data_IF_386606281786
#
_entry.id   IF_386606281786
#
_cell.length_a   1.000
_cell.length_b   1.000
_cell.length_c   1.000
_cell.angle_alpha   90.00
_cell.angle_beta   90.00
_cell.angle_gamma   90.00
#
_symmetry.space_group_name_H-M   'P 1'
#
loop_
_entity.id
_entity.type
_entity.pdbx_description
1 polymer ?
#
# COMPACT_ATOMS: atom_id res chain seq x y z
N UNK A 1 -0.87 10.23 0.24
CA UNK A 1 -2.35 9.90 -0.03
C UNK A 1 -2.28 9.67 -1.99
N UNK A 2 -2.01 8.20 -2.46
CA UNK A 2 -1.99 8.27 -3.82
C UNK A 2 -2.64 9.24 -4.71
N UNK A 3 -1.87 10.30 -5.14
CA UNK A 3 -2.88 11.46 -6.08
C UNK A 3 -2.72 10.70 -7.42
N UNK A 4 -3.87 10.26 -7.81
CA UNK A 4 -4.17 9.71 -9.05
C UNK A 4 -5.28 9.31 -9.69
N UNK A 5 -5.85 9.75 -10.52
CA UNK A 5 -7.00 9.66 -11.12
C UNK A 5 -7.89 7.65 -11.03
N UNK A 6 -6.90 6.91 -10.91
CA UNK A 6 -7.88 5.87 -10.66
C UNK A 6 -7.62 5.62 -8.92
N UNK A 7 -7.34 6.20 -8.40
CA UNK A 7 -7.29 5.75 -6.78
C UNK A 7 -8.74 5.17 -6.06
N UNK A 8 -9.66 5.61 -6.59
CA UNK A 8 -10.71 5.51 -6.14
C UNK A 8 -11.49 3.71 -6.59
N UNK A 9 -10.99 3.43 -7.96
CA UNK A 9 -10.97 1.72 -8.27
C UNK A 9 -10.09 1.03 -7.36
N UNK A 10 -8.82 1.37 -6.87
CA UNK A 10 -7.95 0.51 -6.01
C UNK A 10 -8.60 0.73 -4.42
N UNK A 11 -9.08 1.58 -4.01
CA UNK A 11 -9.38 1.96 -2.82
C UNK A 11 -10.84 1.23 -2.77
N UNK A 12 -11.60 1.19 -3.78
CA UNK A 12 -13.21 0.43 -3.73
C UNK A 12 -12.74 -1.41 -4.12
N UNK A 13 -11.61 -1.55 -4.98
CA UNK A 13 -11.43 -3.00 -4.71
C UNK A 13 -10.89 -3.44 -3.28
N UNK A 14 -10.28 -2.66 -3.14
CA UNK A 14 -9.22 -3.33 -1.83
C UNK A 14 -10.42 -3.25 -0.68
N UNK A 15 -11.43 -2.55 -0.44
CA UNK A 15 -12.61 -2.03 0.50
C UNK A 15 -13.67 -3.21 0.22
N UNK A 16 -13.77 -3.52 -0.89
CA UNK A 16 -14.73 -4.73 -1.41
C UNK A 16 -14.54 -6.35 -0.89
N UNK A 17 -12.86 -6.43 -0.56
CA UNK A 17 -12.58 -7.46 -0.50
C UNK A 17 -12.43 -7.79 0.84
N UNK A 18 -11.86 -6.41 1.58
CA UNK A 18 -12.35 -6.60 2.90
C UNK A 18 -13.51 -6.88 3.81
N UNK A 19 -14.47 -6.52 3.38
CA UNK A 19 -15.87 -6.31 3.99
C UNK A 19 -16.17 -8.01 3.06
N UNK A 20 -15.90 -8.33 1.98
CA UNK A 20 -16.33 -9.77 1.76
C UNK A 20 -15.46 -10.82 2.64
N UNK A 21 -14.54 -10.38 2.79
CA UNK A 21 -13.64 -11.77 3.70
C UNK A 21 -14.16 -11.59 5.14
N UNK A 22 -14.87 -10.25 6.32
CA UNK A 22 -15.11 -10.11 7.17
C UNK A 22 -16.67 -10.95 6.96
N UNK A 23 -17.61 -10.69 6.47
CA UNK A 23 -18.64 -10.81 6.19
C UNK A 23 -18.54 -12.81 6.19
N UNK A 24 -18.00 -13.62 5.24
CA UNK A 24 -17.29 -14.81 5.56
C UNK A 24 -16.50 -15.42 6.21
N UNK A 25 -16.03 -14.62 7.51
CA UNK A 25 -15.72 -14.82 8.89
C UNK A 25 -16.69 -15.15 9.74
N UNK A 26 -17.54 -14.45 9.58
CA UNK A 26 -18.83 -14.03 10.74
C UNK A 26 -19.86 -14.76 10.00
N UNK A 27 -20.02 -15.24 8.83
CA UNK A 27 -20.62 -16.42 8.63
C UNK A 27 -20.18 -17.95 8.54
N UNK A 28 -18.91 -17.87 8.79
CA UNK A 28 -18.19 -19.62 9.41
C UNK A 28 -18.22 -19.85 10.29
N UNK A 29 -17.97 -18.88 11.29
CA UNK A 29 -17.57 -18.61 12.94
C UNK A 29 -18.69 -19.59 13.17
N UNK A 30 -19.99 -19.33 13.03
CA UNK A 30 -21.34 -19.90 13.91
C UNK A 30 -21.44 -21.39 13.26
N UNK A 31 -20.90 -21.93 11.92
CA UNK A 31 -20.99 -23.18 11.58
C UNK A 31 -19.68 -23.73 12.43
N UNK A 32 -18.66 -23.25 12.46
CA UNK A 32 -17.75 -23.99 12.65
C UNK A 32 -17.69 -24.43 14.45
N UNK A 33 -18.72 -23.14 15.14
CA UNK A 33 -18.13 -23.44 16.45
C UNK A 33 -19.64 -24.82 16.61
N UNK A 34 -20.50 -24.72 16.44
CA UNK A 34 -21.98 -25.10 16.65
C UNK A 34 -21.89 -26.37 16.05
N UNK A 35 -21.54 -26.35 14.61
CA UNK A 35 -22.06 -27.36 13.62
C UNK A 35 -20.92 -28.74 13.39
N UNK A 36 -19.44 -27.90 13.54
CA UNK A 36 -18.06 -29.08 13.51
C UNK A 36 -17.80 -28.85 15.01
N UNK A 37 -18.26 -28.86 16.24
CA UNK A 37 -17.88 -29.34 17.35
C UNK A 37 -16.55 -28.74 17.77
N UNK A 38 -16.22 -27.68 17.24
CA UNK A 38 -14.84 -27.29 17.45
C UNK A 38 -14.71 -26.48 18.68
N UNK A 39 -15.32 -26.20 19.21
CA UNK A 39 -15.88 -25.18 20.20
C UNK A 39 -15.29 -23.67 20.47
N UNK A 40 -14.19 -23.62 21.60
CA UNK A 40 -13.09 -22.74 21.61
C UNK A 40 -12.06 -23.08 20.62
N UNK A 41 -11.74 -24.02 20.24
CA UNK A 41 -10.42 -24.84 19.71
C UNK A 41 -10.58 -23.84 18.42
N UNK A 42 -11.64 -23.50 17.96
CA UNK A 42 -11.61 -22.34 16.56
C UNK A 42 -10.70 -21.45 16.76
N UNK A 43 -10.55 -20.43 18.01
CA UNK A 43 -9.37 -19.70 18.46
C UNK A 43 -7.89 -20.07 17.72
N UNK A 44 -7.79 -20.88 17.47
CA UNK A 44 -6.25 -21.35 17.04
C UNK A 44 -6.32 -21.06 15.20
N UNK A 45 -7.15 -21.77 15.13
CA UNK A 45 -7.68 -21.80 13.54
C UNK A 45 -7.37 -20.47 12.84
N UNK A 46 -8.30 -19.54 13.72
CA UNK A 46 -8.25 -17.75 13.68
C UNK A 46 -6.67 -17.13 13.55
N UNK A 47 -6.15 -17.55 14.85
CA UNK A 47 -5.16 -17.36 15.18
C UNK A 47 -3.79 -17.63 14.55
N UNK A 48 -3.52 -19.30 13.67
CA UNK A 48 -3.03 -19.70 12.67
C UNK A 48 -3.14 -18.66 11.30
N UNK A 49 -4.73 -18.11 10.31
CA UNK A 49 -4.43 -17.42 9.66
C UNK A 49 -4.22 -16.24 9.66
N UNK A 50 -4.11 -15.64 11.28
CA UNK A 50 -3.29 -14.50 11.31
C UNK A 50 -1.95 -14.36 11.54
N UNK A 51 -1.24 -15.56 11.95
CA UNK A 51 0.49 -15.97 11.81
C UNK A 51 0.43 -15.83 10.15
N UNK A 52 0.26 -16.57 9.22
CA UNK A 52 0.17 -16.57 8.23
C UNK A 52 -0.23 -15.64 7.43
N UNK A 53 -1.16 -14.25 7.75
CA UNK A 53 -1.40 -13.22 6.94
C UNK A 53 -0.27 -12.31 7.38
N UNK A 54 0.72 -12.20 8.60
CA UNK A 54 1.56 -11.30 9.45
C UNK A 54 2.74 -11.68 8.59
N UNK A 55 2.96 -13.14 8.43
CA UNK A 55 4.34 -13.18 7.88
C UNK A 55 4.07 -13.06 5.95
N UNK A 56 3.24 -12.84 5.78
CA UNK A 56 3.20 -12.29 4.36
C UNK A 56 3.29 -10.46 4.43
N UNK A 57 2.36 -9.84 5.09
CA UNK A 57 2.66 -8.60 5.70
C UNK A 57 4.19 -8.06 5.73
N UNK A 58 4.71 -8.84 6.83
CA UNK A 58 6.15 -8.89 7.03
C UNK A 58 7.14 -9.05 5.64
N UNK A 59 6.74 -9.67 4.67
CA UNK A 59 7.24 -10.06 3.51
C UNK A 59 7.01 -9.18 2.52
N UNK A 60 6.55 -9.07 2.23
CA UNK A 60 5.48 -8.22 1.32
C UNK A 60 5.15 -6.76 1.58
N UNK A 61 4.99 -5.98 2.61
CA UNK A 61 4.80 -4.55 2.95
C UNK A 61 6.24 -4.04 2.84
N UNK A 62 6.44 -2.69 1.59
CA UNK A 62 7.86 -1.87 1.71
C UNK A 62 7.44 -1.23 2.81
N UNK A 63 9.18 -0.81 3.52
CA UNK A 63 8.63 0.22 3.95
C UNK A 63 8.58 1.62 3.27
N UNK A 64 7.09 2.25 3.66
CA UNK A 64 6.36 3.38 3.19
C UNK A 64 6.60 4.66 3.59
N UNK A 65 7.27 4.54 5.27
CA UNK A 65 6.97 5.36 6.24
C UNK A 65 7.97 6.70 6.28
N UNK A 66 7.60 7.51 5.66
CA UNK A 66 8.32 8.59 5.90
C UNK A 66 9.06 9.33 4.78
N UNK A 67 8.08 8.66 3.51
CA UNK A 67 8.84 9.13 2.28
C UNK A 67 7.71 10.00 1.65
N UNK A 68 7.71 10.47 0.58
CA UNK A 68 6.63 11.53 -0.46
C UNK A 68 5.53 10.67 -1.39
N UNK A 69 4.93 10.95 -1.78
CA UNK A 69 4.28 10.06 -2.67
C UNK A 69 4.99 9.81 -3.96
N UNK A 70 5.59 11.59 -4.09
CA UNK A 70 6.44 11.11 -6.00
C UNK A 70 7.54 9.85 -5.76
N UNK A 71 8.64 9.89 -4.71
CA UNK A 71 9.61 8.95 -4.24
C UNK A 71 8.82 7.69 -4.53
N UNK A 72 7.63 7.27 -3.78
CA UNK A 72 7.03 6.21 -4.38
C UNK A 72 6.78 5.63 -5.50
N UNK A 73 6.33 6.73 -6.36
CA UNK A 73 6.09 6.38 -7.49
C UNK A 73 7.35 6.17 -8.63
N UNK A 74 7.93 6.98 -8.30
CA UNK A 74 9.79 7.03 -8.76
C UNK A 74 10.17 5.47 -8.39
N UNK A 75 10.03 5.14 -7.44
CA UNK A 75 10.42 3.55 -6.96
C UNK A 75 9.82 2.52 -7.65
N UNK A 76 8.37 2.86 -8.17
CA UNK A 76 7.68 1.79 -8.71
C UNK A 76 7.96 2.02 -10.74
N UNK A 77 8.41 3.18 -10.53
CA UNK A 77 8.73 2.74 -12.26
C UNK A 77 10.33 2.79 -12.51
N UNK A 78 11.05 2.69 -11.48
CA UNK A 78 12.59 2.40 -11.41
C UNK A 78 12.83 0.64 -11.73
N UNK A 79 11.40 0.17 -10.48
CA UNK A 79 10.80 -1.41 -10.63
C UNK A 79 12.48 -2.22 -9.22
N UNK A 80 12.23 -1.13 -8.46
CA UNK A 80 13.16 -1.67 -6.97
C UNK A 80 12.96 -2.74 -6.38
N UNK A 81 12.97 -3.42 -6.33
CA UNK A 81 12.21 -4.61 -4.95
C UNK A 81 12.30 -4.05 -3.64
N UNK A 82 10.72 -4.80 -3.24
CA UNK A 82 10.32 -3.58 -1.94
C UNK A 82 11.16 -3.94 -1.06
N UNK A 83 12.37 -4.76 -0.73
CA UNK A 83 13.23 -5.06 0.39
C UNK A 83 14.11 -4.16 0.41
N UNK A 84 14.57 -3.47 -0.44
CA UNK A 84 15.58 -2.24 -0.98
C UNK A 84 15.11 -1.26 -0.84
N UNK A 85 13.80 -0.72 -0.89
CA UNK A 85 13.51 0.59 -0.74
C UNK A 85 14.05 1.55 0.42
N UNK A 86 14.47 0.68 1.15
CA UNK A 86 15.04 1.71 2.94
C UNK A 86 16.18 1.76 2.67
N UNK A 87 17.04 1.06 1.90
CA UNK A 87 18.28 1.53 1.29
C UNK A 87 18.23 2.42 -0.23
N UNK A 88 17.78 2.27 -0.46
CA UNK A 88 17.63 3.39 -1.91
C UNK A 88 17.53 4.85 -1.81
N UNK A 89 18.90 5.04 -1.74
CA UNK A 89 18.90 6.61 -2.11
C UNK A 89 18.31 7.06 -3.80
N UNK A 90 18.07 8.22 -3.49
CA UNK A 90 17.69 8.72 -5.08
C UNK A 90 19.15 9.72 -5.16
N UNK A 91 19.64 9.21 -6.38
CA UNK A 91 20.75 10.10 -7.00
C UNK A 91 20.17 11.70 -7.51
N UNK A 92 20.69 12.78 -7.26
CA UNK A 92 19.60 14.02 -7.42
C UNK A 92 20.73 13.76 -8.93
N UNK A 93 20.09 13.40 -9.94
CA UNK A 93 19.76 13.83 -11.11
C UNK A 93 19.61 16.15 -11.31
N UNK A 94 21.40 16.37 -11.32
CA UNK A 94 20.96 17.61 -11.81
C UNK A 94 19.69 18.82 -12.51
N UNK A 95 19.54 17.70 -14.05
CA UNK A 95 18.36 18.08 -14.65
C UNK A 95 17.43 18.30 -14.38
N UNK A 96 16.96 17.32 -12.53
CA UNK A 96 15.36 17.80 -12.14
C UNK A 96 15.29 19.06 -11.27
N UNK A 97 16.45 19.50 -11.00
CA UNK A 97 16.45 21.18 -10.34
C UNK A 97 16.35 21.68 -11.19
N UNK A 98 17.27 21.91 -12.32
CA UNK A 98 17.18 22.71 -13.46
C UNK A 98 15.79 23.11 -14.32
N UNK A 99 14.97 21.98 -14.73
CA UNK A 99 13.98 21.92 -14.97
C UNK A 99 12.62 22.03 -14.40
N UNK A 100 12.86 22.26 -13.07
CA UNK A 100 12.06 23.08 -11.75
C UNK A 100 12.13 24.32 -11.50
N UNK A 101 13.50 24.90 -11.94
CA UNK A 101 13.64 26.05 -11.50
C UNK A 101 13.18 27.20 -13.08
N UNK A 102 13.53 26.12 -13.83
CA UNK A 102 13.35 26.40 -15.27
C UNK A 102 11.52 26.76 -15.37
N UNK A 103 10.68 25.81 -15.24
CA UNK A 103 9.34 26.13 -15.24
C UNK A 103 8.74 27.19 -14.45
N UNK A 104 9.53 27.13 -13.27
CA UNK A 104 8.95 28.03 -12.32
C UNK A 104 9.44 29.61 -12.38
N UNK A 105 10.25 29.88 -12.96
CA UNK A 105 10.90 30.89 -14.03
C UNK A 105 9.46 31.67 -14.89
N UNK A 106 9.48 30.29 -15.88
CA UNK A 106 8.34 30.29 -17.04
C UNK A 106 7.67 31.12 -16.38
N UNK A 107 6.73 30.56 -15.70
CA UNK A 107 5.26 30.79 -14.72
C UNK A 107 5.74 32.65 -14.39
N UNK A 108 5.96 32.78 -13.21
CA UNK A 108 6.52 34.16 -12.78
C UNK A 108 6.70 35.23 -14.01
N UNK A 109 7.18 34.71 -15.18
CA UNK A 109 7.11 35.78 -16.30
C UNK A 109 5.22 35.73 -16.78
N UNK A 110 4.64 34.80 -17.29
CA UNK A 110 3.30 35.07 -17.59
C UNK A 110 2.63 35.64 -16.18
N UNK A 111 2.83 35.73 -15.42
CA UNK A 111 2.03 36.30 -14.22
C UNK A 111 2.47 37.80 -13.93
N UNK A 112 3.74 38.11 -14.62
CA UNK A 112 4.13 39.47 -14.52
C UNK A 112 3.61 40.43 -15.50
N UNK A 113 2.87 39.81 -16.77
CA UNK A 113 2.20 40.65 -18.05
C UNK A 113 1.09 40.70 -17.97
#
# INVERSE_FOLDING_TARGET
MAVGQNRNKITACSIGVFFLTVWLMVFVSPYLYYTANLGPMLGFVYAGTTIFTLTYVWLCDCETAGRSNMDIDRLFMERVPVRMWRAYVFASSPEEHEMTVAKQHSVQELESV
#
